data_IF_585602330635
#
_entry.id   IF_585602330635
#
_cell.length_a   1.000
_cell.length_b   1.000
_cell.length_c   1.000
_cell.angle_alpha   90.00
_cell.angle_beta   90.00
_cell.angle_gamma   90.00
#
_symmetry.space_group_name_H-M   'P 1'
#
loop_
_entity.id
_entity.type
_entity.pdbx_description
1 polymer ?
#
# COMPACT_ATOMS: atom_id res chain seq x y z
N UNK A 1 48.02 -4.02 9.93
CA UNK A 1 46.91 -4.74 10.72
C UNK A 1 45.56 -4.65 9.84
N UNK A 2 44.75 -5.58 9.15
CA UNK A 2 43.60 -5.35 8.54
C UNK A 2 43.00 -4.43 9.33
N UNK A 3 41.91 -3.27 8.67
CA UNK A 3 41.13 -2.66 9.41
C UNK A 3 39.99 -3.94 10.12
N UNK A 4 39.84 -4.45 11.50
CA UNK A 4 38.23 -4.66 11.71
C UNK A 4 37.87 -3.58 13.48
N UNK A 5 36.53 -4.03 12.99
CA UNK A 5 35.97 -3.83 14.48
C UNK A 5 34.76 -4.26 14.43
N UNK A 6 34.12 -4.16 16.19
CA UNK A 6 32.91 -4.93 16.40
C UNK A 6 32.02 -3.89 15.64
N UNK A 7 30.93 -5.35 14.85
CA UNK A 7 29.67 -5.42 14.13
C UNK A 7 29.16 -5.45 16.26
N UNK A 8 28.05 -4.96 16.54
CA UNK A 8 26.43 -5.70 16.28
C UNK A 8 25.11 -5.61 16.40
N UNK A 9 24.34 -5.13 15.52
CA UNK A 9 23.29 -5.28 15.56
C UNK A 9 22.86 -6.17 14.98
N UNK A 10 21.52 -7.13 15.24
CA UNK A 10 21.37 -7.49 13.55
C UNK A 10 21.59 -7.37 12.37
N UNK A 11 21.28 -6.13 11.98
CA UNK A 11 21.25 -5.12 10.59
C UNK A 11 22.90 -4.18 11.02
N UNK A 12 23.23 -4.41 12.00
CA UNK A 12 24.78 -3.52 12.02
C UNK A 12 24.55 -1.98 12.21
N UNK A 13 23.75 -1.70 13.05
CA UNK A 13 23.24 -0.57 13.18
C UNK A 13 23.91 0.44 14.72
N UNK A 14 24.55 1.28 14.57
CA UNK A 14 24.69 1.83 15.96
C UNK A 14 23.77 2.87 16.38
N UNK A 15 23.08 3.18 17.30
CA UNK A 15 22.28 4.83 17.48
C UNK A 15 23.46 6.11 17.95
N UNK A 16 22.99 7.11 16.94
CA UNK A 16 24.22 8.10 17.56
C UNK A 16 23.91 8.51 18.91
N UNK A 17 22.61 8.22 19.55
CA UNK A 17 22.56 8.72 21.12
C UNK A 17 24.32 7.87 21.90
N UNK A 18 24.15 6.44 21.60
CA UNK A 18 24.70 5.29 21.76
C UNK A 18 26.47 5.71 21.65
N UNK A 19 26.44 6.10 20.17
CA UNK A 19 28.44 6.83 19.83
C UNK A 19 28.54 7.40 20.57
N UNK A 20 27.92 8.76 20.65
CA UNK A 20 28.07 10.04 21.89
C UNK A 20 27.94 9.22 23.36
N UNK A 21 27.57 8.58 23.80
CA UNK A 21 27.61 8.11 25.17
C UNK A 21 28.45 7.46 25.04
N UNK A 22 29.54 6.67 24.53
CA UNK A 22 30.22 5.40 24.61
C UNK A 22 31.81 6.51 24.52
N UNK A 23 31.76 7.48 23.64
CA UNK A 23 32.73 8.47 23.81
C UNK A 23 32.75 9.16 25.03
N UNK A 24 31.64 9.59 25.58
CA UNK A 24 31.82 10.44 26.47
C UNK A 24 32.03 9.61 28.22
N UNK A 25 31.77 8.23 27.74
CA UNK A 25 32.07 7.04 29.08
C UNK A 25 32.95 6.39 29.06
N UNK A 26 33.63 6.09 27.64
CA UNK A 26 34.77 5.11 27.48
C UNK A 26 35.68 6.02 26.51
N UNK A 27 35.94 6.52 25.80
CA UNK A 27 37.17 7.43 25.15
C UNK A 27 38.13 7.68 25.86
N UNK A 28 37.96 7.60 27.16
CA UNK A 28 39.12 8.14 28.35
C UNK A 28 39.08 9.62 28.44
N UNK A 29 38.28 10.06 28.68
CA UNK A 29 38.53 11.60 27.88
C UNK A 29 39.45 12.18 27.01
N UNK A 30 38.93 11.42 26.07
CA UNK A 30 39.11 12.05 24.41
C UNK A 30 38.32 12.69 23.86
N UNK A 31 37.97 13.92 23.82
CA UNK A 31 37.40 15.07 23.03
C UNK A 31 37.48 14.07 21.46
N UNK A 32 36.61 13.94 20.82
CA UNK A 32 36.39 13.73 19.13
C UNK A 32 36.79 15.35 18.17
N UNK A 33 37.75 14.63 17.46
CA UNK A 33 38.59 15.44 16.37
C UNK A 33 37.80 15.70 15.27
N UNK A 34 37.41 16.61 14.68
CA UNK A 34 37.18 16.59 13.02
C UNK A 34 38.38 16.73 12.50
N UNK A 35 38.38 15.88 11.25
CA UNK A 35 39.57 15.52 10.28
C UNK A 35 39.00 15.85 9.03
N UNK A 36 39.46 17.22 8.82
CA UNK A 36 39.04 18.02 7.21
C UNK A 36 39.68 17.10 5.88
N UNK A 37 40.36 16.44 5.95
CA UNK A 37 40.66 15.65 5.05
C UNK A 37 40.23 14.15 4.57
N UNK A 38 39.52 13.74 5.71
CA UNK A 38 38.31 12.69 5.44
C UNK A 38 36.57 12.93 5.77
N UNK A 39 36.48 14.13 5.81
CA UNK A 39 35.59 14.92 6.26
C UNK A 39 34.68 13.83 7.39
N UNK A 40 35.46 13.21 8.52
CA UNK A 40 34.85 12.43 9.47
C UNK A 40 35.41 13.18 10.84
N UNK A 41 34.50 12.62 11.94
CA UNK A 41 34.53 12.77 13.60
C UNK A 41 35.93 11.37 13.44
N UNK A 42 36.92 11.63 14.29
CA UNK A 42 37.24 10.50 14.54
C UNK A 42 38.08 10.62 16.19
N UNK A 43 38.41 9.84 17.01
CA UNK A 43 38.79 9.46 18.48
C UNK A 43 39.83 7.95 18.46
N UNK A 44 40.26 7.87 19.38
CA UNK A 44 41.31 7.44 19.49
C UNK A 44 41.20 6.09 21.10
N UNK A 45 41.46 4.95 21.03
CA UNK A 45 41.24 3.99 22.34
C UNK A 45 42.16 2.90 22.09
N UNK A 46 43.29 3.23 22.72
CA UNK A 46 44.84 2.68 22.62
C UNK A 46 45.32 2.32 21.68
N UNK A 47 45.39 1.03 20.79
CA UNK A 47 46.20 1.52 19.04
C UNK A 47 44.62 1.27 17.84
N UNK A 48 43.33 0.77 18.34
CA UNK A 48 42.51 1.40 17.77
C UNK A 48 41.81 2.19 17.46
N UNK A 49 41.56 2.92 16.26
CA UNK A 49 40.50 3.99 15.37
C UNK A 49 39.54 3.53 15.15
N UNK A 50 38.57 4.74 15.49
CA UNK A 50 36.96 4.82 15.66
C UNK A 50 36.61 6.28 14.69
N UNK A 51 36.06 5.91 13.65
CA UNK A 51 35.82 6.74 13.07
C UNK A 51 34.10 6.89 12.85
N UNK A 52 33.74 8.04 12.84
CA UNK A 52 31.82 7.69 12.61
C UNK A 52 31.32 9.51 11.89
N UNK A 53 30.49 9.40 11.32
CA UNK A 53 29.94 10.98 11.06
C UNK A 53 28.77 11.43 11.82
N UNK A 54 29.50 12.77 12.32
CA UNK A 54 28.75 13.54 13.58
C UNK A 54 27.89 14.81 12.44
N UNK A 55 26.97 15.57 13.56
CA UNK A 55 26.30 16.55 12.85
C UNK A 55 27.27 17.83 12.20
N UNK A 56 28.35 17.90 12.26
CA UNK A 56 29.30 18.86 11.75
C UNK A 56 29.84 18.22 10.66
N UNK A 57 30.24 17.14 10.42
CA UNK A 57 30.59 16.16 9.29
C UNK A 57 29.46 16.31 8.30
N UNK A 58 28.65 15.81 8.70
CA UNK A 58 27.26 16.01 7.93
C UNK A 58 26.70 17.04 7.17
N UNK A 59 27.27 18.41 7.98
CA UNK A 59 27.04 19.69 7.13
C UNK A 59 27.90 20.03 5.77
N UNK A 60 29.33 19.49 6.70
CA UNK A 60 30.24 19.78 5.52
C UNK A 60 30.23 18.86 4.49
N UNK A 61 29.66 17.58 4.27
CA UNK A 61 30.02 16.93 3.13
C UNK A 61 28.49 17.71 2.05
N UNK A 62 27.91 18.01 2.72
CA UNK A 62 26.11 18.92 2.47
C UNK A 62 27.01 20.05 1.70
N UNK A 63 27.91 20.67 2.28
CA UNK A 63 28.18 22.02 1.94
C UNK A 63 28.67 21.76 0.50
N UNK A 64 29.83 20.42 1.01
CA UNK A 64 30.69 20.24 -0.74
C UNK A 64 30.01 19.64 -1.92
N UNK A 65 28.95 19.11 -1.69
CA UNK A 65 28.00 18.25 -2.58
C UNK A 65 27.45 19.46 -3.02
N UNK A 66 26.64 20.90 -2.65
CA UNK A 66 26.45 21.79 -3.04
C UNK A 66 27.15 22.83 -3.52
N UNK A 67 28.51 23.29 -3.38
CA UNK A 67 29.65 23.59 -3.99
C UNK A 67 29.98 22.80 -5.34
N UNK A 68 30.10 21.77 -5.79
CA UNK A 68 30.38 21.30 -6.66
C UNK A 68 29.28 20.62 -7.80
N UNK A 69 27.96 21.34 -7.12
CA UNK A 69 26.91 21.14 -8.14
C UNK A 69 26.63 19.66 -8.37
N UNK A 70 26.53 18.64 -7.72
CA UNK A 70 25.82 17.54 -7.19
C UNK A 70 24.89 17.59 -7.56
N UNK A 71 24.08 16.65 -8.33
CA UNK A 71 22.50 16.49 -8.94
C UNK A 71 21.54 16.28 -7.67
N UNK A 72 22.13 16.84 -6.73
CA UNK A 72 21.27 16.36 -4.95
C UNK A 72 22.15 15.74 -4.37
N UNK A 73 21.11 16.00 -2.97
CA UNK A 73 21.60 15.10 -1.78
C UNK A 73 20.00 14.40 -1.57
N UNK A 74 19.87 13.17 -0.68
CA UNK A 74 18.96 12.53 0.00
C UNK A 74 19.14 12.43 1.09
N UNK A 75 19.29 13.01 2.43
CA UNK A 75 18.79 13.18 3.79
C UNK A 75 18.20 12.35 4.42
N UNK A 76 18.20 10.48 4.66
CA UNK A 76 17.17 9.75 5.12
C UNK A 76 17.22 10.14 6.90
N UNK A 77 15.84 10.44 7.37
CA UNK A 77 15.57 10.70 9.16
C UNK A 77 16.06 8.49 9.19
N UNK A 78 17.25 8.95 10.22
CA UNK A 78 17.06 8.33 11.17
C UNK A 78 16.60 7.57 12.20
N UNK A 79 16.25 6.45 12.29
CA UNK A 79 15.36 6.00 13.21
C UNK A 79 16.25 6.08 14.62
N UNK A 80 17.18 6.04 14.72
CA UNK A 80 18.27 6.05 15.80
C UNK A 80 18.72 7.60 15.80
N UNK A 81 18.97 8.43 15.04
CA UNK A 81 18.88 10.09 15.41
C UNK A 81 18.53 10.04 16.83
N UNK A 82 19.46 10.90 17.93
CA UNK A 82 19.55 11.48 19.42
C UNK A 82 18.59 12.78 19.24
N UNK A 83 17.75 13.03 19.54
CA UNK A 83 16.74 14.62 19.39
C UNK A 83 16.80 14.92 17.44
N UNK A 84 17.16 13.93 16.78
CA UNK A 84 16.81 14.16 15.31
C UNK A 84 18.01 15.50 15.27
N UNK A 85 19.22 14.88 15.57
CA UNK A 85 20.55 15.82 15.03
C UNK A 85 21.17 15.88 14.01
N UNK A 86 21.22 14.84 13.74
CA UNK A 86 21.82 14.10 12.13
C UNK A 86 20.96 14.61 10.99
N UNK A 87 19.80 14.43 11.54
CA UNK A 87 18.50 14.19 10.24
C UNK A 87 18.14 15.68 10.08
N UNK A 88 18.39 16.72 11.20
CA UNK A 88 18.26 18.21 10.75
C UNK A 88 19.74 18.99 10.43
N UNK A 89 20.91 18.40 11.09
CA UNK A 89 22.30 18.48 10.17
C UNK A 89 22.12 18.25 8.94
N UNK A 90 21.14 16.77 8.12
CA UNK A 90 21.18 17.10 6.86
C UNK A 90 20.32 17.57 6.00
N UNK A 91 19.27 18.27 6.83
CA UNK A 91 18.06 19.08 6.17
C UNK A 91 18.71 20.36 5.71
N UNK A 92 19.62 20.94 6.33
CA UNK A 92 20.14 22.42 5.87
C UNK A 92 19.15 23.42 5.28
N UNK A 93 18.02 24.09 6.27
CA UNK A 93 17.38 25.05 5.68
C UNK A 93 16.92 25.85 4.49
N UNK A 94 16.34 25.08 3.25
CA UNK A 94 15.99 25.84 2.40
C UNK A 94 14.74 26.62 2.38
N UNK A 95 15.49 28.24 3.87
CA UNK A 95 14.29 29.20 3.98
C UNK A 95 14.69 30.52 3.71
N UNK A 96 14.34 30.78 2.60
CA UNK A 96 13.81 31.95 2.73
C UNK A 96 12.51 32.07 1.22
N UNK A 97 13.12 31.75 0.05
CA UNK A 97 12.18 31.96 -1.03
C UNK A 97 10.59 30.92 -1.05
N UNK A 98 11.16 29.78 -0.92
CA UNK A 98 9.96 28.92 -1.37
C UNK A 98 8.93 28.60 -0.04
N UNK A 99 9.52 29.46 1.02
CA UNK A 99 8.51 29.65 2.26
C UNK A 99 7.77 30.72 1.85
N UNK A 100 8.41 31.91 1.64
CA UNK A 100 7.19 32.87 1.61
C UNK A 100 6.54 32.96 -0.14
N UNK A 101 6.86 31.82 -0.84
CA UNK A 101 6.07 31.22 -1.92
C UNK A 101 4.94 30.72 -1.64
N UNK A 102 5.04 29.86 -0.66
CA UNK A 102 4.15 28.41 -0.39
C UNK A 102 3.13 29.64 1.00
N UNK A 103 3.38 30.58 1.41
CA UNK A 103 3.13 31.79 2.55
C UNK A 103 1.60 32.77 1.43
N UNK A 104 2.71 33.19 0.16
CA UNK A 104 1.99 33.49 -0.32
C UNK A 104 1.11 32.88 -1.13
N UNK A 105 1.12 32.10 -1.84
CA UNK A 105 -0.33 30.42 -2.24
C UNK A 105 -1.42 30.67 -1.15
N UNK A 106 -0.96 30.17 0.23
CA UNK A 106 -2.06 29.79 1.41
C UNK A 106 -2.48 31.17 1.05
N UNK A 107 -2.22 32.56 1.03
CA UNK A 107 -3.17 33.61 1.93
C UNK A 107 -3.57 34.29 0.23
N UNK A 108 -3.14 33.53 -1.51
CA UNK A 108 -4.31 33.87 -2.50
C UNK A 108 -5.17 33.26 -2.60
N UNK A 109 -5.01 31.87 -2.29
CA UNK A 109 -6.27 31.02 -2.36
C UNK A 109 -7.36 31.05 -2.08
N UNK A 110 -7.63 31.19 -0.81
CA UNK A 110 -8.75 31.41 -0.42
C UNK A 110 -9.21 32.52 -0.34
N UNK A 111 -8.34 33.68 -0.74
CA UNK A 111 -9.20 34.93 -1.16
C UNK A 111 -9.73 34.96 -2.22
N UNK A 112 -9.12 34.03 -3.54
CA UNK A 112 -9.55 33.93 -4.53
C UNK A 112 -10.90 33.10 -4.49
N UNK A 113 -11.21 32.20 -3.60
CA UNK A 113 -12.26 31.39 -3.26
C UNK A 113 -13.11 32.20 -2.57
N UNK A 114 -13.03 33.26 -1.63
CA UNK A 114 -14.05 33.82 -1.39
C UNK A 114 -14.69 34.52 -2.21
N UNK A 115 -13.59 35.69 -3.39
CA UNK A 115 -14.11 35.93 -4.57
C UNK A 115 -15.16 35.46 -5.34
N UNK A 116 -14.58 34.56 -5.59
CA UNK A 116 -15.35 33.39 -6.61
C UNK A 116 -16.76 33.44 -5.89
N UNK A 117 -17.07 32.98 -4.48
CA UNK A 117 -18.36 32.57 -3.79
C UNK A 117 -19.20 33.89 -3.56
N UNK A 118 -18.37 35.11 -3.75
CA UNK A 118 -19.90 36.41 -3.33
C UNK A 118 -19.99 36.88 -4.80
N UNK A 119 -19.15 36.47 -5.97
CA UNK A 119 -19.22 36.36 -7.34
C UNK A 119 -20.54 35.27 -7.92
N UNK A 120 -20.56 34.12 -6.88
CA UNK A 120 -21.89 33.21 -7.42
C UNK A 120 -22.93 33.82 -6.80
N UNK A 121 -22.60 34.23 -5.33
CA UNK A 121 -23.66 34.62 -4.92
C UNK A 121 -24.70 35.87 -4.97
N UNK A 122 -23.63 36.61 -5.82
CA UNK A 122 -24.35 38.20 -6.53
C UNK A 122 -24.67 37.31 -8.51
N UNK A 123 -24.52 36.42 -8.62
CA UNK A 123 -25.15 36.15 -10.14
C UNK A 123 -26.41 34.66 -9.29
N UNK A 124 -26.26 34.50 -8.08
CA UNK A 124 -27.64 33.92 -8.15
C UNK A 124 -28.63 34.77 -7.38
N UNK A 125 -28.27 35.89 -6.61
CA UNK A 125 -29.27 36.81 -6.50
C UNK A 125 -29.98 37.42 -7.91
N UNK A 126 -29.15 37.83 -8.17
CA UNK A 126 -29.50 38.34 -9.83
C UNK A 126 -30.22 37.45 -10.71
N UNK A 127 -30.02 36.01 -10.77
CA UNK A 127 -30.73 35.04 -11.37
C UNK A 127 -32.41 34.79 -10.77
N UNK A 128 -32.29 34.96 -9.33
CA UNK A 128 -33.33 34.73 -8.51
C UNK A 128 -33.85 36.14 -8.64
N UNK A 129 -34.01 36.91 -8.81
CA UNK A 129 -34.72 38.70 -9.48
C UNK A 129 -35.16 38.43 -10.64
N UNK A 130 -34.82 37.80 -11.90
CA UNK A 130 -35.09 37.35 -12.88
C UNK A 130 -36.15 36.61 -12.80
N UNK A 131 -36.33 35.30 -11.94
CA UNK A 131 -37.59 34.59 -12.31
C UNK A 131 -38.53 34.32 -11.15
N UNK A 132 -39.25 35.89 -10.71
CA UNK A 132 -40.74 35.61 -10.24
C UNK A 132 -41.51 36.12 -11.97
N UNK A 133 -41.75 34.98 -12.41
CA UNK A 133 -43.00 34.83 -12.82
C UNK A 133 -43.09 33.00 -13.05
N UNK A 134 -43.74 32.59 -13.06
CA UNK A 134 -44.03 31.09 -13.43
C UNK A 134 -43.52 29.46 -12.80
N UNK A 135 -44.80 30.01 -11.87
CA UNK A 135 -45.57 28.41 -11.24
C UNK A 135 -44.96 27.10 -11.61
N UNK A 136 -44.89 26.04 -10.39
CA UNK A 136 -45.50 24.86 -10.33
C UNK A 136 -45.77 23.52 -11.25
N UNK A 137 -45.30 22.45 -10.30
CA UNK A 137 -46.43 21.41 -10.17
C UNK A 137 -45.40 19.82 -10.53
N UNK A 138 -45.48 19.02 -9.22
CA UNK A 138 -45.36 17.83 -9.56
C UNK A 138 -44.01 17.62 -8.36
N UNK A 139 -44.11 16.83 -7.30
CA UNK A 139 -45.60 15.19 -6.83
C UNK A 139 -45.55 14.68 -5.58
N UNK A 140 -45.50 14.53 -4.52
CA UNK A 140 -45.59 13.52 -3.08
C UNK A 140 -46.07 11.98 -3.26
N UNK A 141 -45.17 11.44 -2.93
CA UNK A 141 -45.70 9.42 -2.55
C UNK A 141 -44.14 9.29 -2.29
N UNK A 142 -44.27 8.03 -1.76
CA UNK A 142 -44.64 8.13 -0.23
C UNK A 142 -44.05 7.38 0.39
N UNK A 143 -43.76 6.80 1.68
CA UNK A 143 -43.10 5.28 2.83
C UNK A 143 -43.65 4.53 2.21
N UNK A 144 -42.86 3.33 2.26
CA UNK A 144 -42.71 1.97 2.30
C UNK A 144 -41.50 1.17 3.25
N UNK A 145 -41.58 0.72 3.71
CA UNK A 145 -40.53 -0.16 4.77
C UNK A 145 -40.81 -1.59 4.75
N UNK A 146 -40.78 -2.27 5.17
CA UNK A 146 -39.80 -3.59 4.78
C UNK A 146 -39.43 -4.64 3.85
N UNK A 147 -38.66 -5.27 3.42
CA UNK A 147 -38.94 -6.44 2.96
C UNK A 147 -37.56 -7.52 2.96
N UNK A 148 -37.96 -8.52 3.11
CA UNK A 148 -36.77 -9.70 4.09
C UNK A 148 -36.98 -10.73 2.19
N UNK A 149 -35.48 -10.58 1.89
CA UNK A 149 -35.60 -11.91 1.21
C UNK A 149 -34.07 -12.26 0.92
N UNK A 150 -33.53 -12.99 1.41
CA UNK A 150 -32.20 -14.29 1.35
C UNK A 150 -33.24 -15.08 0.19
N UNK A 151 -32.87 -15.46 -0.99
CA UNK A 151 -32.10 -16.09 -1.27
C UNK A 151 -30.70 -16.00 -2.44
N UNK A 152 -29.36 -16.67 -2.34
CA UNK A 152 -29.23 -17.03 -3.48
C UNK A 152 -27.50 -17.91 -3.27
N UNK A 153 -27.56 -19.08 -2.22
CA UNK A 153 -26.48 -20.36 -2.48
C UNK A 153 -26.95 -20.96 -3.82
N UNK A 154 -25.74 -21.65 -4.22
CA UNK A 154 -25.67 -22.01 -5.49
C UNK A 154 -25.82 -21.46 -7.08
N UNK A 155 -25.09 -21.63 -7.33
CA UNK A 155 -24.85 -22.02 -8.83
C UNK A 155 -23.61 -22.07 -8.91
N UNK A 156 -22.96 -23.69 -8.72
CA UNK A 156 -21.70 -24.11 -9.81
C UNK A 156 -22.48 -24.76 -11.16
N UNK A 157 -22.03 -24.23 -12.19
CA UNK A 157 -22.10 -24.64 -13.28
C UNK A 157 -20.78 -25.00 -13.58
N UNK A 158 -19.98 -26.36 -13.91
CA UNK A 158 -19.40 -26.67 -14.35
C UNK A 158 -18.61 -26.54 -15.75
N UNK A 159 -19.34 -25.84 -16.27
CA UNK A 159 -19.49 -25.00 -17.51
C UNK A 159 -18.44 -22.93 -17.78
N UNK A 160 -17.24 -23.33 -16.76
CA UNK A 160 -16.72 -22.14 -16.74
C UNK A 160 -15.70 -21.99 -17.97
N UNK A 161 -15.91 -21.59 -19.40
CA UNK A 161 -15.05 -21.73 -21.10
C UNK A 161 -14.11 -21.49 -20.65
N UNK A 162 -13.39 -20.81 -19.65
CA UNK A 162 -12.05 -20.61 -20.02
C UNK A 162 -10.96 -20.75 -18.66
N UNK A 163 -11.30 -21.64 -17.62
CA UNK A 163 -10.64 -22.33 -16.40
C UNK A 163 -10.37 -23.42 -16.87
N UNK A 164 -8.98 -23.54 -17.20
CA UNK A 164 -8.20 -24.99 -17.04
C UNK A 164 -8.41 -26.07 -15.28
N UNK A 165 -9.17 -27.27 -15.80
CA UNK A 165 -8.89 -28.27 -14.70
C UNK A 165 -7.40 -29.04 -14.21
N UNK A 166 -6.75 -28.69 -13.66
CA UNK A 166 -5.37 -29.43 -13.39
C UNK A 166 -5.73 -30.51 -12.62
N UNK A 167 -5.23 -31.39 -13.17
CA UNK A 167 -5.01 -32.96 -12.53
C UNK A 167 -3.96 -32.57 -10.41
N UNK A 168 -3.88 -33.38 -9.77
CA UNK A 168 -2.97 -33.00 -8.90
C UNK A 168 -1.64 -33.21 -8.92
N UNK A 169 -1.91 -34.58 -9.75
CA UNK A 169 -0.47 -35.22 -9.90
C UNK A 169 0.52 -33.93 -10.99
N UNK A 170 -0.11 -33.50 -11.86
CA UNK A 170 0.36 -32.59 -12.67
C UNK A 170 0.94 -31.41 -11.78
N UNK A 171 0.27 -30.73 -10.64
CA UNK A 171 0.63 -29.81 -9.91
C UNK A 171 2.15 -30.44 -8.47
N UNK A 172 1.30 -31.70 -8.42
CA UNK A 172 2.46 -31.94 -7.41
C UNK A 172 3.60 -31.86 -8.63
N UNK A 173 3.98 -32.35 -9.42
CA UNK A 173 4.92 -32.38 -10.33
C UNK A 173 5.81 -31.08 -10.67
N UNK A 174 4.99 -29.85 -10.83
CA UNK A 174 5.24 -28.88 -11.35
C UNK A 174 5.76 -28.04 -9.94
N UNK A 175 5.14 -28.21 -9.05
CA UNK A 175 5.37 -27.03 -7.63
C UNK A 175 6.90 -28.33 -6.96
N UNK A 176 7.35 -29.72 -7.62
CA UNK A 176 8.35 -30.38 -6.74
C UNK A 176 7.78 -30.86 -5.41
N UNK A 177 6.82 -31.88 -5.63
CA UNK A 177 6.06 -31.89 -4.48
C UNK A 177 5.83 -30.81 -3.25
N UNK A 178 4.89 -29.65 -4.15
CA UNK A 178 5.30 -28.85 -3.06
C UNK A 178 6.54 -28.23 -2.30
N UNK A 179 6.86 -28.33 -2.67
CA UNK A 179 9.02 -27.88 -1.79
C UNK A 179 8.92 -26.75 -1.31
N UNK A 180 9.09 -26.51 0.24
CA UNK A 180 9.50 -26.09 0.69
C UNK A 180 10.67 -24.81 -0.01
N UNK A 181 11.27 -25.08 -1.42
CA UNK A 181 12.09 -24.37 -2.37
C UNK A 181 11.47 -23.22 -3.03
N UNK A 182 10.03 -23.86 -3.50
CA UNK A 182 9.33 -23.12 -4.58
C UNK A 182 7.99 -22.77 -3.51
N UNK A 183 8.31 -22.35 -2.07
CA UNK A 183 7.11 -21.74 -1.38
C UNK A 183 7.45 -20.07 -1.36
N UNK A 184 6.38 -19.55 -2.15
CA UNK A 184 6.29 -18.07 -2.43
C UNK A 184 5.65 -17.02 -0.89
N UNK A 185 5.05 -17.35 -0.39
CA UNK A 185 4.05 -17.31 0.55
C UNK A 185 2.89 -18.00 1.52
N UNK A 186 2.75 -17.49 2.72
CA UNK A 186 1.75 -17.83 3.04
C UNK A 186 0.83 -17.30 3.72
N UNK A 187 -0.27 -17.11 3.91
CA UNK A 187 -1.51 -16.56 4.28
C UNK A 187 -2.44 -17.33 5.34
N UNK A 188 -3.88 -16.63 5.38
CA UNK A 188 -4.94 -17.14 5.89
C UNK A 188 -5.81 -18.27 5.13
N UNK A 189 -5.24 -18.64 3.65
CA UNK A 189 -6.05 -19.23 2.80
C UNK A 189 -4.72 -20.49 2.95
N UNK A 190 -4.02 -20.28 3.47
CA UNK A 190 -2.34 -21.34 2.84
C UNK A 190 -1.42 -21.13 1.88
N UNK A 191 -0.75 -21.94 1.78
CA UNK A 191 0.67 -21.78 1.67
C UNK A 191 0.59 -21.65 0.16
N UNK A 192 1.27 -20.71 -0.67
CA UNK A 192 1.57 -20.43 -2.20
C UNK A 192 2.62 -21.09 -2.52
N UNK A 193 3.08 -21.97 -3.78
CA UNK A 193 4.24 -22.58 -3.96
C UNK A 193 4.19 -22.07 -5.59
N UNK A 194 5.47 -21.63 -6.20
CA UNK A 194 5.86 -21.72 -7.57
C UNK A 194 5.80 -23.22 -8.40
N UNK A 195 5.30 -22.79 -9.07
CA UNK A 195 4.68 -23.81 -10.52
C UNK A 195 5.81 -23.77 -11.85
N UNK A 196 6.11 -24.91 -12.66
CA UNK A 196 6.92 -24.94 -13.55
C UNK A 196 5.81 -26.19 -14.78
N UNK A 197 5.18 -25.86 -15.68
CA UNK A 197 4.81 -26.41 -16.45
C UNK A 197 6.43 -27.07 -17.19
N UNK A 198 5.68 -28.29 -17.96
CA UNK A 198 6.93 -28.64 -19.08
C UNK A 198 7.20 -28.08 -20.10
N UNK A 199 6.52 -27.02 -20.21
CA UNK A 199 6.56 -26.12 -21.79
C UNK A 199 7.09 -24.94 -21.18
N UNK A 200 7.89 -24.63 -19.88
CA UNK A 200 8.48 -23.26 -19.11
C UNK A 200 7.58 -21.91 -19.27
N UNK A 201 6.25 -22.86 -18.93
CA UNK A 201 5.16 -21.13 -18.26
C UNK A 201 5.66 -21.86 -16.65
N UNK A 202 5.61 -20.57 -15.64
CA UNK A 202 5.46 -20.68 -14.55
C UNK A 202 4.27 -19.98 -14.15
N UNK A 203 4.22 -20.99 -13.20
CA UNK A 203 2.99 -20.19 -12.45
C UNK A 203 2.62 -19.95 -10.90
N UNK A 204 1.72 -19.71 -9.86
CA UNK A 204 1.24 -19.49 -8.62
C UNK A 204 0.44 -20.52 -8.29
N UNK A 205 0.58 -21.59 -7.22
CA UNK A 205 -0.34 -22.06 -6.83
C UNK A 205 -0.64 -21.70 -5.49
N UNK A 206 -2.00 -21.41 -4.87
CA UNK A 206 -2.55 -21.19 -3.58
C UNK A 206 -3.38 -22.21 -3.06
N UNK A 207 -2.88 -23.43 -2.36
CA UNK A 207 -3.47 -24.58 -1.81
C UNK A 207 -4.10 -24.04 -0.45
N UNK A 208 -5.47 -24.45 -0.88
CA UNK A 208 -6.29 -24.55 0.76
C UNK A 208 -5.82 -25.14 1.19
N UNK A 209 -5.65 -24.38 2.98
CA UNK A 209 -5.58 -25.19 4.10
C UNK A 209 -6.93 -26.24 4.31
N UNK A 210 -6.45 -27.64 4.47
CA UNK A 210 -7.84 -28.42 5.18
C UNK A 210 -8.91 -27.92 5.69
N UNK A 211 -8.08 -27.14 7.02
CA UNK A 211 -8.75 -26.66 8.46
C UNK A 211 -9.77 -25.40 8.28
N UNK A 212 -9.34 -24.85 6.98
CA UNK A 212 -10.29 -23.25 6.86
C UNK A 212 -11.25 -23.84 6.19
N UNK A 213 -12.56 -23.71 6.91
CA UNK A 213 -13.61 -23.31 6.64
C UNK A 213 -14.46 -22.12 5.99
N UNK A 214 -13.97 -20.86 6.52
CA UNK A 214 -13.87 -19.48 5.18
C UNK A 214 -12.51 -19.86 4.07
N UNK A 215 -11.81 -20.65 3.69
CA UNK A 215 -11.03 -20.69 2.72
C UNK A 215 -11.94 -21.64 1.84
N UNK A 216 -12.70 -22.15 2.01
CA UNK A 216 -13.73 -22.97 1.02
C UNK A 216 -14.64 -22.07 0.34
N UNK A 217 -15.03 -21.37 1.08
CA UNK A 217 -16.44 -19.74 0.60
C UNK A 217 -15.52 -19.35 -0.19
N UNK A 218 -14.19 -19.06 0.06
CA UNK A 218 -12.97 -18.05 -0.56
C UNK A 218 -12.95 -18.31 -2.10
N UNK A 219 -12.53 -19.32 -1.92
CA UNK A 219 -12.08 -20.76 -2.68
C UNK A 219 -13.09 -20.52 -4.00
N UNK A 220 -14.42 -21.34 -3.50
CA UNK A 220 -15.94 -21.01 -4.25
C UNK A 220 -16.19 -19.48 -5.30
N UNK A 221 -15.82 -18.40 -4.12
CA UNK A 221 -15.90 -17.15 -5.07
C UNK A 221 -14.94 -16.97 -5.72
N UNK A 222 -14.09 -17.07 -5.43
CA UNK A 222 -12.68 -16.78 -6.97
C UNK A 222 -12.84 -17.55 -7.88
N UNK A 223 -12.96 -18.79 -7.90
CA UNK A 223 -13.70 -19.71 -8.81
C UNK A 223 -14.44 -19.27 -9.87
N UNK A 224 -15.67 -18.51 -8.80
CA UNK A 224 -17.00 -18.01 -9.65
C UNK A 224 -16.68 -16.70 -10.42
N UNK A 225 -15.62 -16.25 -9.30
CA UNK A 225 -15.66 -14.74 -10.59
C UNK A 225 -14.97 -14.85 -11.53
N UNK A 226 -13.33 -15.37 -11.09
CA UNK A 226 -12.77 -15.72 -12.51
C UNK A 226 -12.87 -15.89 -13.81
N UNK A 227 -13.96 -15.99 -13.58
CA UNK A 227 -15.05 -17.08 -14.99
C UNK A 227 -15.29 -15.63 -15.92
N UNK A 228 -15.75 -14.51 -15.05
CA UNK A 228 -16.14 -13.39 -15.20
C UNK A 228 -15.05 -12.01 -15.78
N UNK A 229 -14.12 -12.07 -14.79
CA UNK A 229 -13.00 -11.39 -14.59
C UNK A 229 -12.03 -11.12 -15.58
N UNK A 230 -11.73 -10.12 -16.32
CA UNK A 230 -10.48 -10.26 -17.35
C UNK A 230 -10.06 -8.70 -17.82
N UNK A 231 -8.91 -8.25 -17.28
CA UNK A 231 -8.40 -6.81 -17.26
C UNK A 231 -7.04 -6.81 -17.37
N UNK A 232 -6.10 -6.24 -16.95
CA UNK A 232 -4.84 -6.44 -17.72
C UNK A 232 -4.51 -5.78 -16.13
N UNK A 233 -4.96 -5.44 -15.43
CA UNK A 233 -4.82 -4.75 -13.99
C UNK A 233 -5.31 -5.67 -12.77
N UNK A 234 -6.16 -7.15 -13.36
CA UNK A 234 -6.62 -8.09 -12.00
C UNK A 234 -5.43 -9.35 -12.31
N UNK A 235 -4.88 -9.72 -11.50
CA UNK A 235 -4.59 -11.26 -11.71
C UNK A 235 -4.97 -12.25 -12.07
N UNK A 236 -4.47 -12.53 -13.55
CA UNK A 236 -5.46 -14.13 -13.79
C UNK A 236 -5.15 -15.14 -13.18
N UNK A 237 -6.43 -16.15 -12.84
CA UNK A 237 -6.46 -17.46 -12.51
C UNK A 237 -6.77 -18.13 -13.74
N UNK A 238 -5.95 -18.95 -13.94
CA UNK A 238 -5.22 -20.12 -14.78
C UNK A 238 -6.03 -21.34 -14.86
N UNK A 239 -6.44 -21.36 -13.34
CA UNK A 239 -7.50 -22.58 -13.77
C UNK A 239 -7.39 -22.91 -12.19
N UNK A 240 -8.10 -24.29 -11.72
CA UNK A 240 -8.18 -25.01 -10.33
C UNK A 240 -7.94 -26.34 -10.09
N UNK A 241 -8.13 -27.25 -9.00
CA UNK A 241 -7.97 -28.21 -8.40
C UNK A 241 -8.90 -28.89 -7.78
N UNK A 242 -9.61 -30.23 -7.96
CA UNK A 242 -10.07 -30.03 -6.55
C UNK A 242 -10.00 -31.52 -6.42
N UNK A 243 -9.05 -32.45 -6.85
CA UNK A 243 -9.19 -33.61 -6.67
C UNK A 243 -7.97 -33.92 -5.64
N UNK A 244 -8.45 -35.31 -4.93
CA UNK A 244 -8.39 -36.07 -3.33
C UNK A 244 -8.06 -34.91 -2.01
N UNK A 245 -9.64 -34.47 -2.11
CA UNK A 245 -10.21 -33.12 -1.20
C UNK A 245 -9.34 -31.96 -0.90
N UNK A 246 -8.22 -31.50 -1.91
CA UNK A 246 -7.33 -30.94 -2.21
C UNK A 246 -7.86 -29.66 -3.19
N UNK A 247 -8.50 -28.32 -2.30
CA UNK A 247 -8.35 -27.05 -3.50
C UNK A 247 -7.66 -26.00 -3.62
N UNK A 248 -7.21 -26.09 -4.86
CA UNK A 248 -6.10 -24.75 -5.59
C UNK A 248 -6.56 -24.39 -6.54
N UNK A 249 -5.70 -23.12 -6.00
CA UNK A 249 -6.14 -22.11 -7.15
C UNK A 249 -4.79 -21.50 -8.40
N UNK A 250 -4.94 -21.61 -8.86
CA UNK A 250 -3.29 -21.73 -10.45
C UNK A 250 -3.46 -20.12 -10.92
N UNK A 251 -2.52 -19.34 -10.44
CA UNK A 251 -2.56 -18.43 -10.85
C UNK A 251 -1.37 -17.83 -11.82
N UNK A 252 -1.37 -17.09 -12.95
CA UNK A 252 -0.18 -16.41 -12.96
C UNK A 252 1.25 -15.85 -12.25
N UNK A 253 2.36 -16.25 -12.60
CA UNK A 253 3.36 -16.09 -11.79
C UNK A 253 3.63 -14.60 -12.41
N UNK A 254 3.86 -14.37 -10.61
CA UNK A 254 4.31 -12.26 -10.71
C UNK A 254 5.33 -12.27 -9.63
N UNK A 255 6.67 -12.47 -10.63
CA UNK A 255 8.20 -12.51 -9.66
C UNK A 255 8.29 -11.68 -8.84
N UNK A 256 7.69 -10.33 -9.20
CA UNK A 256 7.94 -9.08 -8.17
C UNK A 256 7.06 -8.97 -7.23
N UNK A 257 6.32 -10.03 -6.67
CA UNK A 257 5.39 -10.16 -5.36
C UNK A 257 4.57 -9.53 -5.10
N UNK A 258 4.24 -8.48 -4.18
CA UNK A 258 3.09 -8.05 -3.97
C UNK A 258 4.05 -6.42 -3.51
N UNK A 259 2.80 -5.59 -3.55
CA UNK A 259 3.54 -3.99 -3.35
C UNK A 259 3.71 -3.80 -1.60
N UNK A 260 3.18 -4.78 -1.31
CA UNK A 260 3.70 -3.86 0.47
C UNK A 260 5.40 -4.18 0.57
N UNK A 261 5.81 -5.39 0.18
CA UNK A 261 6.86 -5.64 0.06
C UNK A 261 8.34 -4.92 -0.28
N UNK A 262 7.50 -3.65 -1.18
CA UNK A 262 8.22 -2.64 -2.04
C UNK A 262 8.15 -1.62 -0.81
N UNK A 263 6.60 -1.18 -0.22
CA UNK A 263 6.40 0.16 0.40
C UNK A 263 7.18 -0.08 1.63
N UNK A 264 7.13 -0.89 2.30
CA UNK A 264 7.59 -1.56 3.83
C UNK A 264 9.31 -1.63 3.89
N UNK A 265 9.36 -1.90 3.11
CA UNK A 265 11.22 -2.11 2.96
C UNK A 265 11.88 -0.87 3.33
N UNK A 266 12.54 -1.10 3.47
CA UNK A 266 13.63 0.31 4.09
C UNK A 266 14.58 0.71 3.15
N UNK A 267 14.78 -0.46 2.07
CA UNK A 267 15.69 -0.44 0.89
C UNK A 267 15.12 -0.27 -0.47
N UNK A 268 14.14 -1.70 -0.53
CA UNK A 268 13.21 -1.59 -1.68
C UNK A 268 12.44 -0.70 -2.21
N UNK A 269 11.43 0.21 -1.12
CA UNK A 269 11.17 1.11 -1.30
C UNK A 269 11.48 2.12 -2.37
N UNK A 270 13.17 2.35 -2.72
CA UNK A 270 13.41 3.22 -3.42
C UNK A 270 13.35 2.71 -5.01
N UNK A 271 13.27 1.45 -5.21
CA UNK A 271 13.15 0.65 -6.24
C UNK A 271 11.91 1.65 -6.96
N UNK A 272 10.61 1.77 -6.38
CA UNK A 272 9.61 2.59 -6.54
C UNK A 272 9.97 4.12 -6.61
N UNK A 273 10.19 4.43 -7.69
CA UNK A 273 10.62 5.91 -7.47
C UNK A 273 8.89 6.75 -7.77
N UNK A 274 8.91 8.11 -8.09
CA UNK A 274 7.49 8.65 -8.00
C UNK A 274 6.81 8.40 -9.43
N UNK A 275 7.20 8.00 -10.48
CA UNK A 275 6.85 7.63 -11.87
C UNK A 275 6.08 6.34 -11.88
N UNK A 276 6.94 5.40 -10.96
CA UNK A 276 6.30 4.05 -10.92
C UNK A 276 5.30 3.56 -10.09
N UNK A 277 4.94 5.08 -9.02
CA UNK A 277 3.75 4.96 -7.44
C UNK A 277 3.00 5.47 -8.44
N UNK A 278 2.96 6.49 -9.24
CA UNK A 278 2.16 6.51 -10.30
C UNK A 278 1.22 5.88 -11.36
N UNK A 279 2.24 5.38 -11.98
CA UNK A 279 1.89 4.06 -12.50
C UNK A 279 1.12 3.43 -11.93
N UNK A 280 1.36 2.68 -10.77
CA UNK A 280 0.84 2.01 -9.53
C UNK A 280 -0.47 2.21 -9.64
N UNK A 281 -0.57 3.56 -8.94
CA UNK A 281 -1.92 4.14 -8.58
C UNK A 281 -2.78 4.26 -10.03
N UNK A 282 -2.64 4.51 -10.84
CA UNK A 282 -3.33 4.46 -12.27
C UNK A 282 -3.53 2.83 -12.38
N UNK A 283 -3.00 2.40 -12.51
CA UNK A 283 -3.19 0.86 -12.65
C UNK A 283 -4.27 0.17 -11.60
N UNK A 284 -4.07 0.22 -10.20
CA UNK A 284 -4.95 0.17 -9.30
C UNK A 284 -6.58 0.88 -10.00
N UNK A 285 -6.50 2.08 -10.35
CA UNK A 285 -7.59 3.11 -10.40
C UNK A 285 -8.52 1.90 -11.50
N UNK A 286 -7.31 1.64 -12.83
CA UNK A 286 -8.43 1.21 -13.83
C UNK A 286 -8.80 -0.42 -14.01
N UNK A 287 -7.96 -1.40 -12.48
CA UNK A 287 -8.69 -2.14 -12.11
C UNK A 287 -9.94 -2.25 -11.52
N UNK A 288 -9.99 -0.60 -10.34
CA UNK A 288 -11.22 -0.83 -9.80
C UNK A 288 -12.62 -0.05 -10.56
N UNK A 289 -11.92 0.67 -11.60
CA UNK A 289 -12.99 0.98 -12.48
C UNK A 289 -13.73 0.10 -13.06
N UNK A 290 -12.20 -0.64 -13.64
CA UNK A 290 -12.89 -1.94 -14.39
C UNK A 290 -14.14 -2.99 -13.67
N UNK A 291 -13.66 -3.13 -12.38
CA UNK A 291 -14.67 -4.12 -11.86
C UNK A 291 -16.24 -3.43 -11.05
N UNK A 292 -16.08 -2.13 -11.12
CA UNK A 292 -17.43 -1.36 -10.58
C UNK A 292 -18.51 -1.11 -11.72
N UNK A 293 -17.98 -0.81 -13.12
CA UNK A 293 -18.71 -0.23 -13.45
C UNK A 293 -18.56 -0.68 -15.53
N UNK A 294 -17.24 -1.01 -15.54
CA UNK A 294 -17.10 -1.97 -17.10
C UNK A 294 -17.05 -3.30 -17.29
N UNK A 295 -17.50 -4.37 -16.04
CA UNK A 295 -17.25 -5.40 -15.69
C UNK A 295 -19.18 -6.08 -15.93
N UNK A 296 -19.43 -6.81 -16.39
CA UNK A 296 -20.80 -7.66 -16.72
C UNK A 296 -21.65 -7.20 -15.05
N UNK A 297 -21.04 -7.60 -14.10
CA UNK A 297 -21.43 -7.35 -12.69
C UNK A 297 -20.68 -6.72 -12.12
N UNK A 298 -21.44 -5.82 -11.18
CA UNK A 298 -20.27 -4.52 -9.93
C UNK A 298 -19.63 -5.44 -9.40
N UNK A 299 -18.72 -5.58 -9.15
CA UNK A 299 -17.90 -6.15 -7.92
C UNK A 299 -17.51 -5.43 -6.75
N UNK A 300 -17.35 -5.86 -5.73
CA UNK A 300 -16.98 -5.30 -4.81
C UNK A 300 -15.58 -6.07 -3.84
N UNK A 301 -14.75 -5.68 -3.92
CA UNK A 301 -13.78 -6.63 -4.23
C UNK A 301 -13.63 -6.50 -2.18
N UNK A 302 -13.55 -5.74 -1.58
CA UNK A 302 -14.03 -5.85 0.04
C UNK A 302 -12.54 -6.10 0.77
N UNK A 303 -11.15 -6.82 0.15
CA UNK A 303 -10.26 -6.69 1.16
C UNK A 303 -8.93 -5.99 0.05
N UNK A 304 -9.21 -4.84 -0.79
CA UNK A 304 -8.11 -4.27 -1.31
C UNK A 304 -7.29 -3.66 -0.33
N UNK A 305 -5.89 -3.93 -0.07
CA UNK A 305 -5.04 -3.83 0.45
C UNK A 305 -3.26 -3.73 -0.23
N UNK A 306 -2.66 -3.08 0.30
CA UNK A 306 -1.12 -3.04 -0.80
C UNK A 306 -0.32 -4.76 -0.99
N UNK A 307 -0.56 -5.77 0.31
CA UNK A 307 -0.10 -7.38 0.11
C UNK A 307 -1.11 -7.31 -0.71
N UNK A 308 -2.15 -7.25 -1.50
CA UNK A 308 -3.07 -7.84 -2.43
C UNK A 308 -3.01 -6.82 -3.81
N UNK A 309 -1.79 -6.24 -4.05
CA UNK A 309 -1.61 -5.31 -5.41
C UNK A 309 -0.29 -6.37 -5.70
N UNK A 310 -0.43 -7.22 -6.36
CA UNK A 310 0.99 -8.18 -6.78
C UNK A 310 1.62 -6.78 -8.22
N UNK A 311 2.82 -6.91 -8.74
CA UNK A 311 3.40 -6.74 -9.39
C UNK A 311 4.32 -7.52 -10.39
N UNK A 312 3.76 -7.35 -11.78
CA UNK A 312 4.61 -8.02 -12.82
C UNK A 312 5.83 -7.73 -13.01
N UNK A 313 6.49 -8.47 -14.19
CA UNK A 313 8.28 -7.89 -14.32
C UNK A 313 8.32 -6.60 -14.76
N UNK A 314 7.64 -5.65 -14.85
CA UNK A 314 8.06 -4.17 -15.75
C UNK A 314 7.28 -3.53 -14.18
N UNK A 315 6.76 -4.20 -13.09
CA UNK A 315 5.99 -3.24 -11.64
C UNK A 315 5.12 -2.98 -11.98
N UNK A 316 4.23 -3.65 -12.80
CA UNK A 316 2.68 -2.71 -13.24
C UNK A 316 1.81 -3.85 -12.18
N UNK A 317 0.63 -3.12 -12.00
CA UNK A 317 -0.18 -3.40 -10.94
C UNK A 317 -1.09 -4.41 -11.08
N UNK A 318 -1.38 -5.61 -10.30
CA UNK A 318 -2.75 -6.55 -10.52
C UNK A 318 -3.34 -6.76 -9.22
N UNK A 319 -4.33 -6.68 -9.38
CA UNK A 319 -5.64 -6.55 -7.96
C UNK A 319 -5.29 -8.05 -7.82
N UNK A 320 -5.22 -8.64 -6.44
CA UNK A 320 -5.58 -10.22 -6.61
C UNK A 320 -6.43 -10.72 -5.02
N UNK A 321 -6.38 -11.73 -4.54
CA UNK A 321 -7.14 -12.35 -3.52
C UNK A 321 -9.05 -11.71 -3.55
N UNK A 322 -9.50 -12.28 -4.23
CA UNK A 322 -11.01 -12.07 -4.68
C UNK A 322 -12.07 -13.22 -4.19
N UNK A 323 -11.20 -13.97 -2.63
CA UNK A 323 -12.05 -14.04 -2.03
C UNK A 323 -12.97 -13.79 -1.24
N UNK A 324 -13.01 -12.40 -0.74
CA UNK A 324 -14.34 -11.86 0.14
C UNK A 324 -14.82 -10.91 -0.68
N UNK A 325 -14.98 -11.09 -2.40
CA UNK A 325 -15.48 -10.37 -3.11
C UNK A 325 -17.10 -10.41 -3.29
N UNK A 326 -17.91 -9.40 -3.74
CA UNK A 326 -19.20 -10.10 -3.62
C UNK A 326 -19.79 -9.28 -5.19
N UNK A 327 -20.29 -9.94 -6.05
CA UNK A 327 -20.95 -9.33 -7.24
C UNK A 327 -22.37 -8.61 -6.72
N UNK A 328 -22.67 -8.01 -7.13
CA UNK A 328 -23.99 -6.66 -7.48
C UNK A 328 -24.58 -6.64 -8.66
N UNK A 329 -26.13 -6.90 -8.97
CA UNK A 329 -26.51 -6.58 -10.40
C UNK A 329 -26.63 -4.79 -10.37
N UNK A 330 -26.22 -4.18 -11.26
CA UNK A 330 -25.73 -2.74 -11.72
C UNK A 330 -26.98 -1.83 -11.13
N UNK A 331 -28.34 -2.67 -10.77
CA UNK A 331 -29.08 -1.52 -10.06
C UNK A 331 -29.47 -1.81 -8.69
N UNK A 332 -28.06 -2.40 -7.81
CA UNK A 332 -28.41 -2.48 -6.71
C UNK A 332 -26.87 -1.75 -6.39
N UNK A 333 -27.47 -0.49 -5.43
CA UNK A 333 -26.42 0.53 -4.76
C UNK A 333 -25.90 0.08 -3.16
N UNK A 334 -26.46 -0.63 -2.88
CA UNK A 334 -25.86 -1.35 -1.42
C UNK A 334 -26.21 -2.57 -0.89
N UNK A 335 -25.88 -2.96 -0.16
CA UNK A 335 -25.92 -4.17 0.39
C UNK A 335 -25.80 -3.94 1.86
N UNK A 336 -26.51 -4.97 3.13
CA UNK A 336 -26.37 -5.18 4.34
C UNK A 336 -25.90 -6.58 4.28
N UNK A 337 -25.19 -7.10 5.38
CA UNK A 337 -24.19 -8.18 6.14
C UNK A 337 -24.37 -8.33 7.55
N UNK A 338 -24.38 -9.58 8.17
CA UNK A 338 -23.91 -9.66 9.61
C UNK A 338 -22.46 -10.03 9.57
N UNK A 339 -22.20 -10.48 9.14
CA UNK A 339 -20.82 -10.13 9.13
C UNK A 339 -19.60 -9.44 8.78
N UNK A 340 -18.91 -9.21 9.21
CA UNK A 340 -18.14 -8.44 8.94
C UNK A 340 -16.66 -8.78 8.57
N UNK A 341 -16.14 -8.68 7.04
CA UNK A 341 -14.85 -8.92 6.99
C UNK A 341 -14.33 -8.22 6.86
N UNK A 342 -12.78 -8.66 6.05
CA UNK A 342 -11.93 -7.54 5.34
C UNK A 342 -10.86 -7.10 6.70
N UNK A 343 -9.96 -6.54 5.76
CA UNK A 343 -8.41 -6.41 6.94
C UNK A 343 -8.50 -4.64 7.69
N UNK A 344 -8.30 -5.01 9.00
CA UNK A 344 -8.23 -3.88 9.62
C UNK A 344 -7.41 -2.33 9.40
N UNK A 345 -7.98 -1.06 9.33
CA UNK A 345 -7.38 -0.13 8.83
C UNK A 345 -7.65 0.00 7.54
N UNK A 346 -8.00 -0.68 6.62
CA UNK A 346 -8.99 -0.77 5.30
C UNK A 346 -10.62 -0.67 5.59
N UNK A 347 -10.94 -0.98 6.42
CA UNK A 347 -12.86 -1.62 6.53
C UNK A 347 -13.30 0.00 6.70
N UNK A 348 -13.96 0.67 6.19
CA UNK A 348 -14.82 1.85 6.39
C UNK A 348 -15.52 1.66 7.62
N UNK A 349 -15.44 2.92 8.39
CA UNK A 349 -16.30 3.05 9.69
C UNK A 349 -18.04 2.36 9.68
N UNK A 350 -18.56 2.90 8.27
CA UNK A 350 -19.89 2.50 8.03
C UNK A 350 -20.10 1.45 7.96
N UNK A 351 -19.04 0.04 7.69
CA UNK A 351 -19.12 -0.86 7.16
C UNK A 351 -19.32 -1.48 8.69
N UNK A 352 -18.25 -1.30 9.71
CA UNK A 352 -18.78 -1.65 11.15
C UNK A 352 -19.65 -1.51 11.94
N UNK A 353 -19.58 -0.22 11.59
CA UNK A 353 -20.60 0.28 12.49
C UNK A 353 -22.17 -0.44 11.82
N UNK A 354 -22.32 -0.51 10.52
CA UNK A 354 -23.71 -0.87 10.43
C UNK A 354 -24.03 -1.81 9.31
N UNK A 355 -23.33 -2.79 9.07
CA UNK A 355 -22.61 -3.84 7.72
C UNK A 355 -23.25 -3.92 6.60
N UNK A 356 -23.17 -2.24 6.21
CA UNK A 356 -23.84 -1.62 4.92
C UNK A 356 -22.14 -1.71 4.00
N UNK A 357 -22.38 -2.18 3.10
CA UNK A 357 -20.96 -2.31 2.00
C UNK A 357 -21.94 -1.55 0.80
N UNK A 358 -20.96 -0.68 0.00
CA UNK A 358 -21.10 -0.74 -2.00
C UNK A 358 -19.97 -0.76 -2.20
N UNK A 359 -19.79 0.23 -3.48
CA UNK A 359 -18.93 0.61 -4.62
C UNK A 359 -17.66 1.70 -3.31
N UNK A 360 -18.45 2.03 -2.28
CA UNK A 360 -17.79 3.13 -1.62
C UNK A 360 -16.45 2.43 -0.40
N UNK A 361 -16.93 1.63 -0.18
CA UNK A 361 -16.12 0.19 0.49
C UNK A 361 -14.72 0.29 -0.16
N UNK A 362 -14.42 0.31 -1.56
CA UNK A 362 -13.39 -0.63 -2.18
C UNK A 362 -12.63 1.47 -2.74
N UNK A 363 -13.96 2.24 -2.69
CA UNK A 363 -13.34 3.53 -2.51
C UNK A 363 -12.57 3.94 -1.56
N UNK A 364 -13.22 3.84 -0.12
CA UNK A 364 -12.07 4.05 0.75
C UNK A 364 -10.94 2.98 0.76
N UNK A 365 -11.19 2.00 1.17
CA UNK A 365 -9.91 0.82 0.98
C UNK A 365 -8.43 1.87 0.12
N UNK A 366 -9.00 2.48 -1.01
CA UNK A 366 -8.22 2.57 -2.25
C UNK A 366 -7.70 3.97 -2.13
N UNK A 367 -8.44 4.88 -0.91
CA UNK A 367 -7.61 5.96 -0.40
C UNK A 367 -6.85 5.23 1.14
N UNK A 368 -6.46 4.56 1.78
CA UNK A 368 -5.66 4.20 2.52
C UNK A 368 -4.95 3.63 2.06
N UNK A 369 -4.97 2.76 0.67
CA UNK A 369 -3.87 2.24 0.04
C UNK A 369 -2.99 3.86 -1.07
N UNK A 370 -3.82 4.20 -0.99
CA UNK A 370 -3.27 5.74 -1.89
C UNK A 370 -2.30 6.68 -1.06
N UNK A 371 -2.95 6.39 0.13
CA UNK A 371 -1.73 7.22 1.71
C UNK A 371 -0.74 6.29 1.84
N UNK A 372 -0.82 4.97 1.43
CA UNK A 372 0.28 4.13 1.99
C UNK A 372 1.73 4.18 0.46
N UNK A 373 0.95 4.37 -0.84
CA UNK A 373 1.91 4.50 -2.35
C UNK A 373 2.65 5.85 -1.78
N UNK A 374 1.81 6.63 -1.46
CA UNK A 374 2.85 8.43 -1.27
C UNK A 374 3.33 7.92 0.01
N UNK A 375 3.08 7.84 1.04
CA UNK A 375 4.08 8.03 2.37
C UNK A 375 4.80 6.94 2.42
N UNK A 376 4.70 5.66 2.01
CA UNK A 376 5.37 4.51 2.46
C UNK A 376 5.22 3.84 3.68
N UNK A 377 4.28 4.55 4.72
CA UNK A 377 3.75 3.60 6.10
C UNK A 377 2.70 3.16 5.97
N UNK A 378 2.86 1.99 6.99
CA UNK A 378 2.00 0.92 7.48
C UNK A 378 1.19 1.58 8.52
N UNK A 379 -0.09 1.17 8.54
CA UNK A 379 -1.27 1.23 9.13
C UNK A 379 -1.15 1.03 10.64
N UNK A 380 -0.63 0.02 11.05
CA UNK A 380 -0.20 -0.44 11.85
C UNK A 380 0.39 0.23 13.05
N UNK A 381 1.00 1.18 12.67
CA UNK A 381 2.03 2.07 13.63
C UNK A 381 1.63 3.30 13.27
N UNK A 382 2.01 4.16 15.18
CA UNK A 382 1.68 5.13 15.10
C UNK A 382 2.59 5.93 14.68
N UNK A 383 2.12 7.01 14.39
CA UNK A 383 3.11 8.37 14.02
C UNK A 383 2.84 9.57 14.66
N UNK A 384 3.81 10.72 14.31
CA UNK A 384 3.89 12.08 15.10
C UNK A 384 4.76 12.24 16.18
N UNK A 385 5.60 12.88 17.18
CA UNK A 385 6.18 13.64 17.52
C UNK A 385 5.91 12.65 19.24
N UNK A 386 4.78 12.30 19.32
CA UNK A 386 4.05 11.90 20.71
C UNK A 386 3.94 10.16 20.10
N UNK A 387 4.11 9.57 19.05
CA UNK A 387 3.78 8.38 18.45
C UNK A 387 2.73 7.64 18.82
N UNK A 388 1.70 8.37 18.95
CA UNK A 388 0.10 8.15 19.64
C UNK A 388 -0.75 8.16 18.34
N UNK A 389 -0.40 8.69 17.26
CA UNK A 389 -1.65 9.12 15.70
C UNK A 389 -1.75 7.93 15.30
N UNK A 390 -2.74 7.42 14.79
CA UNK A 390 -2.75 5.97 13.72
C UNK A 390 -2.50 6.75 12.50
N UNK A 391 -2.32 5.64 11.56
CA UNK A 391 -1.86 6.19 10.00
C UNK A 391 -2.82 7.01 9.53
N UNK A 392 -3.98 7.17 9.45
CA UNK A 392 -4.68 8.01 8.96
C UNK A 392 -5.00 9.03 9.83
N UNK A 393 -5.31 9.45 11.18
CA UNK A 393 -5.04 10.41 11.59
C UNK A 393 -3.97 11.43 11.93
N UNK A 394 -2.89 11.07 11.81
CA UNK A 394 -1.40 11.83 11.12
C UNK A 394 -1.76 11.70 9.59
N UNK A 395 -2.10 11.40 8.55
CA UNK A 395 -2.59 11.67 7.09
C UNK A 395 -3.34 13.18 7.04
N UNK A 396 -4.43 13.19 8.27
CA UNK A 396 -5.37 13.76 8.09
C UNK A 396 -4.94 15.39 8.79
N UNK A 397 -3.52 15.70 9.16
CA UNK A 397 -3.07 16.55 9.99
C UNK A 397 -2.12 17.14 8.81
#
# INVERSE_FOLDING_TARGET
ARASGPGITIDGSMGYKFIRAFIQNYGYGAAPVYNASYVVNLFTSGATWINFDGVETIKAKISYAKEKNLLGYKAFQLSNDDNWALSRAAQIEENNDKDKQRLLLLILLPIGLVLILIASLICYFRRTAIKSKVMIILGRRNLRTPGTSTPAAEYFDSDTPNLQVFSFSDIKAATNNFSSANKLGEGGFGPVYKGNLPRGQEFAVKRLSATSTQGLEEFKNEVSLTARLQHVNLLRVLGYCTERDENMLIYEYLPNKSLDLYLFDPIRRYVLDWQKRVNIIEGVTQGLLYLQEYSNFRVIHRDLKASNILLDNELNPKISDFGMAKLFRKDVDEANTGRIVGTYGYVPPEYVKKGIYSMKYDVYSFGVLLLQIISSKRNARYYGTSENLNFLEYASI
#
